data_IF_375614909879
#
_entry.id   IF_375614909879
#
_cell.length_a   1.000
_cell.length_b   1.000
_cell.length_c   1.000
_cell.angle_alpha   90.00
_cell.angle_beta   90.00
_cell.angle_gamma   90.00
#
_symmetry.space_group_name_H-M   'P 1'
#
loop_
_entity.id
_entity.type
_entity.pdbx_description
1 polymer ?
#
# COMPACT_ATOMS: atom_id res chain seq x y z
N UNK A 1 -13.53 24.46 -6.59
CA UNK A 1 -14.59 23.51 -5.16
C UNK A 1 -14.76 22.35 -6.25
N UNK A 2 -13.84 21.22 -5.70
CA UNK A 2 -13.59 19.95 -6.86
C UNK A 2 -14.56 18.81 -5.84
N UNK A 3 -15.44 18.66 -7.19
CA UNK A 3 -16.14 17.89 -6.34
C UNK A 3 -15.84 16.23 -6.05
N UNK A 4 -15.55 15.35 -4.61
CA UNK A 4 -14.57 14.41 -4.48
C UNK A 4 -16.01 13.69 -5.95
N UNK A 5 -15.26 12.80 -6.46
CA UNK A 5 -15.24 11.80 -7.09
C UNK A 5 -14.90 10.39 -6.76
N UNK A 6 -15.49 9.07 -6.62
CA UNK A 6 -14.70 7.95 -6.07
C UNK A 6 -13.47 7.00 -7.08
N UNK A 7 -13.07 8.29 -8.06
CA UNK A 7 -11.77 7.88 -9.03
C UNK A 7 -10.86 7.90 -8.21
N UNK A 8 -10.64 9.01 -6.95
CA UNK A 8 -9.08 9.47 -6.91
C UNK A 8 -7.83 8.45 -6.59
N UNK A 9 -8.25 6.92 -5.66
CA UNK A 9 -7.45 5.55 -5.70
C UNK A 9 -7.04 5.73 -7.10
N UNK A 10 -7.52 5.74 -7.99
CA UNK A 10 -7.23 5.23 -9.50
C UNK A 10 -6.61 5.95 -10.64
N UNK A 11 -6.59 7.46 -9.52
CA UNK A 11 -5.56 8.65 -10.01
C UNK A 11 -4.40 8.56 -9.76
N UNK A 12 -3.99 8.17 -8.37
CA UNK A 12 -2.80 7.74 -7.55
C UNK A 12 -2.18 6.62 -8.04
N UNK A 13 -2.49 5.77 -8.65
CA UNK A 13 -2.08 5.26 -9.58
C UNK A 13 -1.24 3.68 -8.71
N UNK A 14 -1.78 3.79 -7.12
CA UNK A 14 -1.77 2.75 -6.10
C UNK A 14 -2.17 1.72 -6.38
N UNK A 15 -3.15 1.43 -7.43
CA UNK A 15 -3.94 0.17 -7.96
C UNK A 15 -2.69 -0.88 -8.33
N UNK A 16 -1.39 -0.58 -8.34
CA UNK A 16 0.04 -1.56 -9.07
C UNK A 16 0.21 -1.77 -7.73
N UNK A 17 -0.16 -1.62 -6.63
CA UNK A 17 0.11 -2.07 -4.97
C UNK A 17 -0.91 -3.23 -5.25
N UNK A 18 -2.01 -3.23 -5.29
CA UNK A 18 -3.01 -4.68 -5.26
C UNK A 18 -2.66 -5.55 -6.05
N UNK A 19 -1.89 -5.16 -7.14
CA UNK A 19 -1.78 -5.77 -8.50
C UNK A 19 -0.60 -6.91 -8.31
N UNK A 20 -0.08 -6.03 -7.35
CA UNK A 20 1.57 -6.80 -7.19
C UNK A 20 1.03 -7.95 -6.01
N UNK A 21 0.48 -7.43 -4.78
CA UNK A 21 0.28 -8.33 -4.05
C UNK A 21 -0.69 -8.98 -4.22
N UNK A 22 -1.83 -9.63 -5.21
CA UNK A 22 -2.51 -10.46 -5.90
C UNK A 22 -1.85 -11.26 -6.49
N UNK A 23 -0.78 -10.82 -7.62
CA UNK A 23 0.32 -11.81 -8.38
C UNK A 23 1.22 -12.47 -7.28
N UNK A 24 2.08 -11.96 -6.53
CA UNK A 24 2.65 -12.64 -5.43
C UNK A 24 2.01 -13.40 -4.56
N UNK A 25 1.49 -13.02 -4.21
CA UNK A 25 0.54 -13.68 -3.00
C UNK A 25 -0.73 -13.77 -3.60
N UNK A 26 -1.55 -13.58 -3.76
CA UNK A 26 -3.28 -14.50 -3.72
C UNK A 26 -2.78 -15.40 -5.06
N UNK A 27 -2.67 -15.07 -5.95
CA UNK A 27 -2.72 -16.16 -7.11
C UNK A 27 -2.12 -17.40 -6.72
N UNK A 28 -1.08 -17.23 -6.14
CA UNK A 28 -0.42 -18.83 -5.77
C UNK A 28 -1.36 -19.53 -4.69
N UNK A 29 -1.57 -18.95 -3.90
CA UNK A 29 -2.41 -19.33 -2.76
C UNK A 29 -4.14 -19.99 -2.82
N UNK A 30 -4.31 -19.41 -4.18
CA UNK A 30 -5.93 -19.51 -4.48
C UNK A 30 -5.89 -20.33 -5.74
N UNK A 31 -4.74 -20.52 -6.89
CA UNK A 31 -4.70 -21.42 -7.81
C UNK A 31 -3.74 -22.13 -8.00
N UNK A 32 -3.02 -22.30 -6.87
CA UNK A 32 -1.39 -22.80 -7.51
C UNK A 32 -0.50 -22.61 -8.34
N UNK A 33 -0.92 -21.84 -8.75
CA UNK A 33 -0.22 -20.85 -10.11
C UNK A 33 0.31 -19.51 -9.10
N UNK A 34 1.83 -19.93 -9.37
CA UNK A 34 3.10 -18.52 -9.54
C UNK A 34 3.25 -17.96 -10.58
N UNK A 35 3.43 -17.03 -10.62
CA UNK A 35 3.30 -15.87 -12.27
C UNK A 35 5.34 -16.26 -12.69
N UNK A 36 5.15 -16.62 -13.88
CA UNK A 36 6.86 -16.43 -14.09
C UNK A 36 7.66 -15.00 -13.50
N UNK A 37 8.77 -15.13 -13.92
CA UNK A 37 9.76 -13.94 -12.64
C UNK A 37 9.56 -13.10 -13.42
N UNK A 38 8.95 -12.88 -15.18
CA UNK A 38 9.18 -11.57 -15.60
C UNK A 38 8.28 -10.86 -15.56
N UNK A 39 6.96 -11.40 -15.37
CA UNK A 39 5.41 -11.05 -15.30
C UNK A 39 5.85 -10.48 -13.65
N UNK A 40 6.25 -10.97 -12.57
CA UNK A 40 6.08 -10.87 -11.09
C UNK A 40 7.15 -9.03 -11.25
N UNK A 41 8.29 -9.40 -11.94
CA UNK A 41 9.30 -8.36 -11.72
C UNK A 41 8.21 -6.89 -12.94
N UNK A 42 7.64 -7.16 -13.56
CA UNK A 42 6.83 -6.31 -14.16
C UNK A 42 6.20 -5.89 -13.50
N UNK A 43 5.24 -6.39 -12.94
CA UNK A 43 4.06 -5.94 -11.59
C UNK A 43 4.53 -5.34 -10.26
N UNK A 44 6.24 -5.41 -10.03
CA UNK A 44 6.97 -4.83 -8.93
C UNK A 44 7.44 -3.95 -9.86
N UNK A 45 7.87 -3.63 -10.57
CA UNK A 45 8.39 -2.30 -11.04
C UNK A 45 7.31 -0.89 -11.30
N UNK A 46 5.53 -1.43 -12.29
CA UNK A 46 4.56 -0.20 -11.76
C UNK A 46 4.65 -0.04 -10.57
N UNK A 47 4.48 -1.36 -9.60
CA UNK A 47 4.27 -0.75 -8.41
C UNK A 47 5.26 0.20 -7.72
N UNK A 48 6.50 -0.08 -7.67
CA UNK A 48 7.66 0.72 -7.37
C UNK A 48 7.91 2.56 -8.22
N UNK A 49 7.51 2.35 -9.24
CA UNK A 49 6.84 3.88 -10.25
C UNK A 49 6.20 4.33 -9.99
N UNK A 50 4.78 4.04 -9.23
CA UNK A 50 3.50 4.09 -8.76
C UNK A 50 3.81 5.16 -7.18
N UNK A 51 4.78 4.11 -6.61
CA UNK A 51 5.04 4.78 -5.05
C UNK A 51 6.29 5.74 -4.75
N UNK A 52 6.78 6.00 -5.97
CA UNK A 52 7.62 6.78 -6.03
C UNK A 52 7.01 7.94 -6.70
N UNK A 53 5.88 7.94 -7.48
CA UNK A 53 4.74 9.13 -7.78
C UNK A 53 4.57 9.63 -6.51
N UNK A 54 3.65 8.69 -5.78
CA UNK A 54 2.86 9.51 -4.71
C UNK A 54 3.96 9.64 -3.94
N UNK A 55 5.01 9.14 -3.19
CA UNK A 55 5.60 9.69 -2.32
C UNK A 55 6.52 11.53 -3.12
N UNK A 56 6.61 11.59 -4.02
CA UNK A 56 7.20 12.55 -4.57
C UNK A 56 6.33 13.57 -5.20
N UNK A 57 5.41 13.52 -5.89
CA UNK A 57 4.53 14.11 -6.38
C UNK A 57 3.25 14.52 -5.80
N UNK A 58 2.86 13.52 -4.84
CA UNK A 58 1.57 13.34 -4.22
C UNK A 58 1.60 14.69 -2.82
N UNK A 59 2.61 13.23 -2.02
CA UNK A 59 3.06 13.80 -0.39
C UNK A 59 4.21 14.60 -0.62
N UNK A 60 4.91 14.83 -1.69
CA UNK A 60 6.34 16.09 -1.91
C UNK A 60 5.79 17.49 -2.46
N UNK A 61 4.26 17.39 -2.65
CA UNK A 61 3.70 18.75 -3.17
C UNK A 61 3.98 20.50 -1.92
N UNK A 62 4.13 19.60 -0.84
CA UNK A 62 4.13 21.01 0.24
C UNK A 62 2.34 20.24 0.96
N UNK A 63 1.67 19.74 0.88
CA UNK A 63 0.65 19.77 2.02
C UNK A 63 0.95 18.67 2.68
N UNK A 64 0.37 18.25 3.74
CA UNK A 64 0.28 17.37 4.78
C UNK A 64 -0.38 15.94 4.42
N UNK A 65 -0.64 15.99 3.64
CA UNK A 65 -1.92 14.85 3.46
C UNK A 65 -2.13 15.03 1.73
N UNK A 66 -3.09 14.18 1.26
CA UNK A 66 -3.12 13.47 -0.27
C UNK A 66 -3.87 15.18 -1.19
N UNK A 67 -4.77 15.52 -0.44
CA UNK A 67 -5.93 16.17 -0.80
C UNK A 67 -5.75 17.54 0.04
N UNK A 68 -4.57 18.11 0.73
CA UNK A 68 -4.39 19.35 1.30
C UNK A 68 -4.05 18.90 2.71
N UNK A 69 -4.66 19.84 3.33
CA UNK A 69 -3.56 20.12 4.93
C UNK A 69 -4.63 19.23 5.84
N UNK A 70 -5.89 18.68 5.47
CA UNK A 70 -7.09 17.82 5.76
C UNK A 70 -6.66 16.80 5.98
N UNK A 71 -6.57 15.43 6.80
CA UNK A 71 -7.04 14.28 6.18
C UNK A 71 -8.44 13.75 5.96
N UNK A 72 -8.17 13.12 4.56
CA UNK A 72 -9.58 12.84 4.19
C UNK A 72 -10.16 11.31 3.79
N UNK A 73 -10.97 10.59 3.20
CA UNK A 73 -11.00 9.58 3.06
C UNK A 73 -9.97 8.99 1.94
N UNK A 74 -9.68 9.77 0.53
CA UNK A 74 -8.49 9.76 0.17
C UNK A 74 -6.77 9.10 1.00
N UNK A 75 -7.03 9.49 2.09
CA UNK A 75 -5.80 9.14 2.86
C UNK A 75 -6.22 7.31 3.36
N UNK A 76 -7.18 7.33 4.24
CA UNK A 76 -7.55 6.26 4.48
C UNK A 76 -7.34 4.93 3.03
N UNK A 77 -8.18 5.35 1.96
CA UNK A 77 -8.26 4.63 1.24
C UNK A 77 -6.76 4.34 0.69
N UNK A 78 -6.00 5.22 0.25
CA UNK A 78 -4.79 5.10 -0.29
C UNK A 78 -3.86 3.99 1.04
N UNK A 79 -3.39 4.21 2.23
CA UNK A 79 -3.37 3.66 2.83
C UNK A 79 -3.29 2.32 3.19
N UNK A 80 -4.70 1.53 2.70
CA UNK A 80 -5.06 0.55 3.08
C UNK A 80 -4.44 -0.18 1.39
N UNK A 81 -4.46 0.58 0.79
CA UNK A 81 -3.54 -0.15 -0.42
C UNK A 81 -1.88 -0.45 0.15
N UNK A 82 -1.39 0.33 0.77
CA UNK A 82 0.21 0.22 0.88
C UNK A 82 0.13 -1.12 1.75
N UNK A 83 -0.87 -1.34 2.64
CA UNK A 83 -1.18 -2.53 3.89
C UNK A 83 -0.79 -3.85 3.09
N UNK A 84 -1.80 -3.55 1.97
CA UNK A 84 -1.60 -4.83 1.29
C UNK A 84 0.38 -5.39 0.62
N UNK A 85 0.69 -4.30 0.34
CA UNK A 85 1.80 -4.72 -0.24
C UNK A 85 3.08 -4.92 0.66
N UNK A 86 2.57 -5.23 2.04
CA UNK A 86 3.24 -5.77 3.44
C UNK A 86 3.04 -7.20 3.27
N UNK A 87 1.80 -7.55 3.10
CA UNK A 87 1.63 -9.30 2.94
C UNK A 87 2.28 -9.30 1.42
N UNK A 88 2.73 -9.03 0.65
CA UNK A 88 3.62 -9.48 0.02
C UNK A 88 5.18 -9.43 -0.57
N UNK A 89 5.60 -9.43 1.41
CA UNK A 89 6.81 -8.73 1.65
C UNK A 89 7.94 -7.42 1.51
N UNK A 90 6.45 -6.61 0.75
CA UNK A 90 6.95 -5.14 0.39
C UNK A 90 6.74 -4.35 1.53
N UNK A 91 7.31 -3.63 2.02
CA UNK A 91 7.06 -2.23 3.05
C UNK A 91 7.53 -0.77 2.17
N UNK A 92 6.32 0.22 1.97
CA UNK A 92 7.00 1.54 0.84
C UNK A 92 7.26 2.31 2.17
N UNK A 93 7.37 2.25 3.30
CA UNK A 93 7.81 2.87 4.27
C UNK A 93 9.32 2.84 4.53
N UNK A 94 9.96 2.12 4.05
CA UNK A 94 11.21 1.52 3.94
C UNK A 94 12.35 2.14 2.97
N UNK A 95 11.46 2.79 1.90
CA UNK A 95 11.99 3.46 0.91
C UNK A 95 11.86 4.21 0.44
N UNK A 96 10.37 4.99 0.85
CA UNK A 96 9.99 6.33 0.64
C UNK A 96 9.57 7.28 2.03
N UNK A 97 10.37 8.06 2.28
CA UNK A 97 10.39 8.82 3.29
C UNK A 97 9.32 9.84 3.34
N UNK A 98 8.49 10.15 2.33
CA UNK A 98 7.22 11.01 2.30
C UNK A 98 6.30 10.10 2.85
N UNK A 99 5.80 8.51 2.14
CA UNK A 99 4.83 7.90 2.61
C UNK A 99 5.26 7.56 3.82
N UNK A 100 6.57 7.29 4.34
CA UNK A 100 6.95 6.71 5.83
C UNK A 100 6.14 7.08 6.84
N UNK A 101 6.36 9.17 6.60
CA UNK A 101 5.93 10.39 7.41
C UNK A 101 4.48 10.31 7.07
N UNK A 102 3.56 10.40 6.10
CA UNK A 102 2.50 10.40 6.05
C UNK A 102 1.38 9.27 6.48
N UNK A 103 1.75 7.96 6.04
CA UNK A 103 1.38 6.69 6.36
C UNK A 103 1.20 6.40 8.16
N UNK A 104 1.76 7.06 8.63
CA UNK A 104 2.00 6.81 10.43
C UNK A 104 1.03 8.02 10.80
N UNK A 105 1.00 9.59 10.55
CA UNK A 105 0.14 10.21 10.73
C UNK A 105 -1.29 9.68 10.39
N UNK A 106 -1.56 9.33 9.15
CA UNK A 106 -3.49 8.66 8.87
C UNK A 106 -3.32 7.06 9.83
N UNK A 107 -2.51 6.35 10.32
CA UNK A 107 -2.94 5.64 11.07
C UNK A 107 -3.24 6.18 12.77
N UNK A 108 -2.17 7.05 12.98
CA UNK A 108 -2.50 7.62 14.21
C UNK A 108 -4.03 7.99 14.13
N UNK A 109 -4.51 8.87 12.97
CA UNK A 109 -5.67 9.26 13.22
C UNK A 109 -6.59 8.54 13.19
N UNK A 110 -6.80 7.69 12.51
CA UNK A 110 -7.82 6.51 12.41
C UNK A 110 -8.11 5.17 13.92
N UNK A 111 -6.62 5.49 14.24
CA UNK A 111 -6.83 4.51 15.32
C UNK A 111 -8.08 4.68 16.50
N UNK A 112 -8.77 3.77 17.13
CA UNK A 112 -8.21 2.12 16.83
C UNK A 112 -8.95 1.75 15.67
N UNK A 113 -9.44 1.89 14.89
CA UNK A 113 -10.30 1.41 13.95
C UNK A 113 -9.37 0.86 12.85
N UNK A 114 -8.54 1.88 12.85
CA UNK A 114 -7.31 1.13 11.38
C UNK A 114 -6.88 -0.12 12.26
N UNK A 115 -5.98 0.29 13.46
CA UNK A 115 -5.55 -1.20 13.60
C UNK A 115 -6.54 -2.45 13.87
N UNK A 116 -8.06 -1.79 13.78
CA UNK A 116 -9.18 -3.01 13.87
C UNK A 116 -8.84 -3.86 12.69
N UNK A 117 -9.41 -3.06 11.86
CA UNK A 117 -9.96 -3.24 10.26
C UNK A 117 -8.54 -4.13 9.82
N UNK A 118 -7.46 -3.89 10.04
CA UNK A 118 -5.88 -4.56 9.53
C UNK A 118 -5.92 -5.62 10.41
N UNK A 119 -6.70 -6.08 11.24
CA UNK A 119 -6.40 -7.40 12.18
C UNK A 119 -5.76 -9.04 11.25
N UNK A 120 -6.11 -9.09 10.13
CA UNK A 120 -6.54 -9.90 9.03
C UNK A 120 -4.75 -10.23 8.43
N UNK A 121 -4.54 -8.61 8.21
CA UNK A 121 -2.90 -8.09 7.83
C UNK A 121 -2.54 -8.56 8.20
N UNK A 122 -2.31 -7.91 9.84
CA UNK A 122 -0.80 -8.57 10.43
C UNK A 122 -1.17 -9.60 11.27
N UNK A 123 -1.92 -10.51 11.22
CA UNK A 123 -2.08 -12.05 11.21
C UNK A 123 -1.26 -12.35 10.00
N UNK A 124 -1.63 -12.41 9.09
CA UNK A 124 -0.98 -13.15 7.55
C UNK A 124 0.88 -12.22 7.80
N UNK A 125 1.06 -10.91 7.99
CA UNK A 125 2.52 -10.75 8.20
C UNK A 125 3.21 -11.39 9.31
N UNK A 126 2.57 -11.43 10.62
CA UNK A 126 2.89 -12.62 11.67
C UNK A 126 3.24 -13.92 11.75
N UNK A 127 2.20 -14.73 10.92
CA UNK A 127 2.72 -15.77 10.22
C UNK A 127 3.97 -15.89 9.18
N UNK A 128 3.92 -15.45 8.29
CA UNK A 128 5.05 -14.80 6.73
C UNK A 128 6.46 -14.66 8.11
N UNK A 129 6.08 -13.74 9.21
CA UNK A 129 7.72 -13.79 9.80
C UNK A 129 7.97 -14.58 10.59
N UNK A 130 7.26 -15.47 11.42
CA UNK A 130 8.01 -17.12 11.49
C UNK A 130 7.89 -17.80 11.04
N UNK A 131 6.90 -18.20 9.79
CA UNK A 131 7.67 -18.89 8.50
C UNK A 131 9.18 -18.61 8.34
N UNK A 132 9.46 -17.09 7.65
CA UNK A 132 10.95 -16.78 7.75
C UNK A 132 11.80 -16.98 8.61
N UNK A 133 11.48 -17.06 9.94
CA UNK A 133 12.12 -17.32 11.13
C UNK A 133 12.79 -18.70 11.53
N UNK A 134 11.91 -19.65 10.54
CA UNK A 134 12.43 -21.25 10.71
C UNK A 134 12.98 -21.78 9.50
N UNK A 135 13.21 -20.69 8.62
CA UNK A 135 14.61 -21.05 7.86
C UNK A 135 15.51 -20.37 7.63
#
# INVERSE_FOLDING_TARGET
MNTWNGNTTHNLGLRHCAMYFRQKYMDPILFGHTPDPKTLEGYFKRMEKALENFDTKWLGNGTEYIAGNSITVADLLAACELEQTKMAYYNPADNFSNIAKWWKKVREHFNPYYDEAHVIVNKIINKQAKLKAKI
#
